data_IF_668871115188
#
_entry.id   IF_668871115188
#
_cell.length_a   1.000
_cell.length_b   1.000
_cell.length_c   1.000
_cell.angle_alpha   90.00
_cell.angle_beta   90.00
_cell.angle_gamma   90.00
#
_symmetry.space_group_name_H-M   'P 1'
#
loop_
_entity.id
_entity.type
_entity.pdbx_description
1 polymer ?
#
# COMPACT_ATOMS: atom_id res chain seq x y z
N UNK A 1 -1.71 -19.84 4.85
CA UNK A 1 0.32 -20.00 4.17
C UNK A 1 1.48 -19.27 3.59
N UNK A 2 0.51 -18.02 3.19
CA UNK A 2 1.90 -16.88 2.66
C UNK A 2 2.31 -16.47 3.45
N UNK A 3 1.84 -15.89 4.95
CA UNK A 3 2.57 -15.64 6.04
C UNK A 3 3.97 -16.51 6.64
N UNK A 4 3.38 -17.71 6.29
CA UNK A 4 4.30 -19.03 7.21
C UNK A 4 5.29 -18.81 5.87
N UNK A 5 5.14 -19.03 4.75
CA UNK A 5 6.25 -19.01 3.84
C UNK A 5 6.86 -17.50 3.42
N UNK A 6 6.78 -16.57 4.08
CA UNK A 6 7.60 -15.35 4.24
C UNK A 6 7.63 -14.61 5.81
N UNK A 7 8.52 -15.49 6.28
CA UNK A 7 8.45 -14.85 7.82
C UNK A 7 9.26 -13.78 8.18
N UNK A 8 10.26 -13.21 7.31
CA UNK A 8 11.13 -11.91 7.06
C UNK A 8 9.95 -10.70 6.55
N UNK A 9 9.20 -10.53 5.98
CA UNK A 9 8.01 -9.94 5.97
C UNK A 9 7.12 -9.90 7.01
N UNK A 10 6.86 -10.85 7.77
CA UNK A 10 6.10 -10.67 9.01
C UNK A 10 7.01 -10.05 10.14
N UNK A 11 7.66 -10.83 10.15
CA UNK A 11 8.52 -10.01 11.15
C UNK A 11 8.72 -8.72 11.40
N UNK A 12 9.40 -7.82 10.01
CA UNK A 12 9.62 -6.74 9.85
C UNK A 12 8.23 -5.92 9.74
N UNK A 13 7.25 -6.39 9.33
CA UNK A 13 6.24 -5.31 9.78
C UNK A 13 5.20 -4.75 11.15
N UNK A 14 6.00 -6.48 11.77
CA UNK A 14 5.01 -6.46 13.66
C UNK A 14 6.25 -5.61 14.19
N UNK A 15 7.74 -5.59 13.59
CA UNK A 15 8.85 -4.64 14.70
C UNK A 15 8.53 -3.00 14.78
N UNK A 16 8.14 -2.84 13.37
CA UNK A 16 7.73 -1.19 13.36
C UNK A 16 6.21 -0.98 13.83
N UNK A 17 5.07 -1.80 14.00
CA UNK A 17 3.98 -2.10 14.38
C UNK A 17 3.65 -1.79 15.90
N UNK A 18 5.00 -2.57 16.95
CA UNK A 18 4.87 -3.00 18.61
C UNK A 18 5.47 -2.03 19.09
N UNK A 19 6.74 -1.06 18.80
CA UNK A 19 7.68 -0.28 19.34
C UNK A 19 7.63 1.19 19.21
N UNK A 20 6.72 1.23 20.29
CA UNK A 20 6.16 2.99 20.56
C UNK A 20 7.50 3.91 20.90
N UNK A 21 8.89 2.83 21.30
CA UNK A 21 10.15 4.22 21.13
C UNK A 21 10.48 3.93 19.97
N UNK A 22 10.32 2.90 19.17
CA UNK A 22 11.26 3.28 17.83
C UNK A 22 10.70 4.01 17.02
N UNK A 23 8.97 4.02 17.24
CA UNK A 23 8.34 5.09 16.76
C UNK A 23 8.61 6.19 16.59
N UNK A 24 9.05 6.88 17.90
CA UNK A 24 9.63 7.98 18.15
C UNK A 24 10.71 8.32 17.85
N UNK A 25 11.80 7.46 18.14
CA UNK A 25 12.66 7.47 17.40
C UNK A 25 13.03 7.71 15.72
N UNK A 26 12.25 7.51 15.28
CA UNK A 26 11.97 7.86 13.57
C UNK A 26 11.49 9.38 13.77
N UNK A 27 10.43 9.41 14.00
CA UNK A 27 9.39 10.87 13.96
C UNK A 27 10.61 11.76 14.54
N UNK A 28 11.23 11.82 15.60
CA UNK A 28 12.66 12.67 15.96
C UNK A 28 13.72 12.96 15.01
N UNK A 29 13.47 12.28 13.73
CA UNK A 29 14.10 12.77 12.76
C UNK A 29 13.59 14.27 11.85
N UNK A 30 12.06 13.97 12.13
CA UNK A 30 11.43 15.11 11.61
C UNK A 30 11.49 16.36 12.58
N UNK A 31 10.98 15.85 13.85
CA UNK A 31 10.84 16.74 15.06
C UNK A 31 11.56 16.24 16.41
N UNK A 32 13.24 16.40 15.97
CA UNK A 32 13.51 16.34 17.58
C UNK A 32 13.48 16.16 18.92
N UNK A 33 12.34 17.30 19.03
CA UNK A 33 11.46 18.10 20.58
C UNK A 33 10.53 16.97 20.80
N UNK A 34 10.02 16.17 20.00
CA UNK A 34 9.34 15.20 20.36
C UNK A 34 9.53 13.98 21.52
N UNK A 35 8.42 14.04 22.53
CA UNK A 35 8.25 13.70 24.08
C UNK A 35 7.64 11.94 23.47
N UNK A 36 7.52 11.26 24.61
CA UNK A 36 6.48 10.33 24.42
C UNK A 36 5.25 10.37 25.15
N UNK A 37 4.96 11.90 25.91
CA UNK A 37 3.80 12.09 25.92
C UNK A 37 3.12 12.78 24.83
N UNK A 38 3.92 13.62 23.93
CA UNK A 38 3.26 14.13 22.72
C UNK A 38 2.32 13.13 22.08
N UNK A 39 2.71 11.83 22.23
CA UNK A 39 2.03 10.30 21.73
C UNK A 39 0.89 10.00 21.75
N UNK A 40 -0.24 10.23 21.65
CA UNK A 40 -1.74 10.02 21.30
C UNK A 40 -1.79 8.67 21.26
N UNK A 41 -3.27 7.53 21.43
CA UNK A 41 -3.75 6.73 20.57
C UNK A 41 -4.15 7.66 19.06
N UNK A 42 -3.85 6.75 18.02
CA UNK A 42 -4.69 7.31 16.93
C UNK A 42 -5.63 6.03 16.18
N UNK A 43 -6.35 6.30 14.98
CA UNK A 43 -6.77 5.21 13.91
C UNK A 43 -5.58 4.41 13.51
N UNK A 44 -5.79 3.21 13.36
CA UNK A 44 -5.19 2.16 12.56
C UNK A 44 -5.27 2.38 11.13
N UNK A 45 -4.71 2.25 9.87
CA UNK A 45 -4.85 2.60 9.06
C UNK A 45 -4.01 0.87 7.83
N UNK A 46 -5.44 0.42 7.16
CA UNK A 46 -4.75 -0.91 6.38
C UNK A 46 -4.05 -0.31 5.47
N UNK A 47 -3.39 -0.74 4.56
CA UNK A 47 -3.38 -0.56 3.16
C UNK A 47 -3.05 -2.16 2.26
N UNK A 48 -4.21 -2.14 1.47
CA UNK A 48 -4.21 -3.36 0.22
C UNK A 48 -3.04 -2.83 -0.51
N UNK A 49 -2.38 -4.02 -0.25
CA UNK A 49 -1.30 -4.17 -0.96
C UNK A 49 -0.87 -5.36 -1.50
N UNK A 50 -0.91 -5.44 -2.98
CA UNK A 50 -0.70 -6.73 -3.54
C UNK A 50 0.77 -7.48 -3.27
N UNK A 51 0.38 -8.77 -3.07
CA UNK A 51 1.39 -10.02 -2.10
C UNK A 51 1.55 -10.93 -3.29
N UNK A 52 2.29 -11.11 -4.41
CA UNK A 52 2.99 -12.40 -5.15
C UNK A 52 2.63 -13.26 -4.38
N UNK A 53 2.68 -14.52 -5.13
CA UNK A 53 3.35 -15.80 -4.65
C UNK A 53 4.42 -16.26 -4.00
N UNK A 54 5.17 -15.75 -4.58
CA UNK A 54 6.78 -15.82 -4.08
C UNK A 54 7.13 -14.54 -2.80
N UNK A 55 6.13 -13.89 -2.71
CA UNK A 55 5.80 -12.91 -1.20
C UNK A 55 6.85 -11.33 -1.53
N UNK A 56 6.88 -11.23 -2.18
CA UNK A 56 7.20 -9.79 -2.81
C UNK A 56 6.15 -9.14 -3.19
N UNK A 57 6.30 -7.67 -2.45
CA UNK A 57 5.33 -6.64 -2.51
C UNK A 57 5.80 -5.64 -3.95
N UNK A 58 5.22 -5.51 -4.48
CA UNK A 58 5.31 -4.82 -5.81
C UNK A 58 4.65 -3.69 -5.28
N UNK A 59 5.87 -2.25 -5.30
CA UNK A 59 5.38 -0.63 -4.94
C UNK A 59 4.95 -0.13 -6.04
N UNK A 60 4.31 -1.05 -7.25
CA UNK A 60 3.77 -0.47 -8.97
C UNK A 60 2.24 -0.85 -9.25
N UNK A 61 2.02 0.37 -9.61
CA UNK A 61 0.74 0.21 -9.90
C UNK A 61 0.39 -0.92 -10.69
N UNK A 62 -0.45 -1.53 -10.38
CA UNK A 62 -1.11 -2.93 -11.53
C UNK A 62 -2.66 -3.01 -11.91
N UNK A 63 -2.64 -3.09 -13.19
CA UNK A 63 -4.15 -3.22 -13.47
C UNK A 63 -3.96 -4.17 -14.67
N UNK A 64 -4.84 -5.24 -14.24
CA UNK A 64 -5.33 -6.02 -15.44
C UNK A 64 -6.34 -6.46 -16.31
N UNK A 65 -6.35 -6.79 -17.39
CA UNK A 65 -7.29 -6.80 -18.15
C UNK A 65 -7.82 -8.11 -18.83
N UNK A 66 -9.07 -8.72 -18.70
CA UNK A 66 -9.63 -10.42 -18.49
C UNK A 66 -10.97 -10.28 -19.22
N UNK A 67 -11.26 -10.98 -20.06
CA UNK A 67 -12.69 -10.43 -20.96
C UNK A 67 -13.54 -9.29 -21.20
N UNK A 68 -14.42 -9.27 -19.41
CA UNK A 68 -15.06 -7.98 -19.81
C UNK A 68 -14.63 -7.58 -18.19
N UNK A 69 -14.20 -7.68 -17.53
CA UNK A 69 -13.44 -6.92 -16.03
C UNK A 69 -11.90 -6.12 -16.70
N UNK A 70 -11.91 -5.20 -15.98
CA UNK A 70 -10.48 -4.36 -15.47
C UNK A 70 -10.49 -4.98 -14.32
N UNK A 71 -9.13 -5.33 -13.37
CA UNK A 71 -9.02 -5.51 -11.85
C UNK A 71 -7.83 -4.51 -12.00
N UNK A 72 -8.63 -3.57 -10.64
CA UNK A 72 -7.17 -2.92 -10.27
C UNK A 72 -6.68 -3.50 -8.76
N UNK A 73 -5.87 -4.66 -9.54
CA UNK A 73 -5.03 -5.01 -8.52
C UNK A 73 -3.71 -4.35 -7.75
N UNK A 74 -3.28 -3.68 -7.60
CA UNK A 74 -2.77 -2.73 -6.96
C UNK A 74 -2.85 -1.25 -7.21
N UNK A 75 -3.00 -0.45 -6.30
CA UNK A 75 -3.21 1.11 -6.24
C UNK A 75 -2.56 1.59 -4.95
N UNK A 76 -1.21 1.17 -5.24
CA UNK A 76 -0.36 1.74 -3.58
C UNK A 76 -0.60 3.26 -3.60
N UNK A 77 0.36 3.95 -2.35
CA UNK A 77 0.97 4.86 -1.74
C UNK A 77 1.53 5.81 -3.40
N UNK A 78 1.37 6.64 -3.96
CA UNK A 78 0.12 7.61 -3.78
C UNK A 78 -0.99 8.01 -4.35
N UNK A 79 -1.72 6.51 -4.36
CA UNK A 79 -2.81 6.28 -4.81
C UNK A 79 -3.99 7.45 -4.79
N UNK A 80 -4.17 8.07 -3.69
CA UNK A 80 -5.17 9.56 -3.34
C UNK A 80 -4.84 10.53 -4.06
N UNK A 81 -3.64 10.79 -4.31
CA UNK A 81 -3.04 11.89 -5.10
C UNK A 81 -3.17 11.76 -6.84
N UNK A 82 -3.00 10.42 -6.90
CA UNK A 82 -3.08 9.98 -8.85
C UNK A 82 -4.29 9.48 -8.87
N UNK A 83 -5.37 10.18 -8.30
CA UNK A 83 -6.72 8.70 -8.39
C UNK A 83 -7.14 9.62 -9.42
N UNK A 84 -7.14 10.68 -10.47
CA UNK A 84 -7.73 11.05 -11.58
C UNK A 84 -6.80 10.37 -12.79
N UNK A 85 -5.41 10.26 -12.67
CA UNK A 85 -4.56 9.72 -13.75
C UNK A 85 -4.53 8.45 -13.73
N UNK A 86 -5.21 7.75 -12.62
CA UNK A 86 -5.47 6.02 -12.89
C UNK A 86 -6.75 6.17 -13.07
N UNK A 87 -7.79 6.70 -13.24
CA UNK A 87 -9.42 6.87 -13.60
C UNK A 87 -8.82 7.26 -15.21
N UNK A 88 -8.45 8.56 -15.55
CA UNK A 88 -8.42 8.61 -16.86
C UNK A 88 -7.34 7.24 -17.71
N UNK A 89 -6.54 6.48 -16.77
CA UNK A 89 -5.64 5.07 -17.59
C UNK A 89 -6.53 3.98 -17.81
N UNK A 90 -7.73 3.62 -16.68
CA UNK A 90 -8.86 2.91 -16.38
C UNK A 90 -10.19 2.65 -17.63
N UNK A 91 -10.17 4.42 -17.98
CA UNK A 91 -11.46 4.76 -19.02
C UNK A 91 -10.39 4.60 -20.07
N UNK A 92 -9.12 4.87 -20.50
CA UNK A 92 -8.68 4.80 -21.81
C UNK A 92 -8.58 2.83 -22.26
N UNK A 93 -8.28 2.00 -21.14
CA UNK A 93 -7.83 0.55 -21.23
C UNK A 93 -9.48 0.11 -21.40
N UNK A 94 -10.30 0.27 -20.88
CA UNK A 94 -11.95 0.31 -21.01
C UNK A 94 -12.39 0.53 -22.44
N UNK A 95 -12.23 2.13 -23.17
CA UNK A 95 -12.75 2.05 -24.24
C UNK A 95 -11.60 1.27 -25.42
N UNK A 96 -10.83 0.60 -25.06
CA UNK A 96 -9.35 0.39 -26.09
C UNK A 96 -9.99 -1.71 -26.17
N UNK A 97 -10.28 -2.26 -24.70
CA UNK A 97 -10.95 -3.05 -24.59
C UNK A 97 -12.44 -3.60 -24.87
N UNK A 98 -13.54 -2.95 -24.46
CA UNK A 98 -14.55 -3.03 -24.48
C UNK A 98 -15.10 -2.37 -25.67
N UNK A 99 -15.05 -1.52 -26.72
CA UNK A 99 -15.14 -1.33 -27.59
C UNK A 99 -16.31 -0.27 -27.18
N UNK A 100 -16.24 0.42 -26.48
CA UNK A 100 -17.21 1.82 -25.64
C UNK A 100 -16.35 3.03 -26.87
N UNK A 101 -17.07 3.44 -27.95
CA UNK A 101 -17.38 4.23 -28.83
C UNK A 101 -15.88 4.44 -29.14
#
# INVERSE_FOLDING_TARGET
>A
KLLFNNPKFAINEYRRAFSKKLFLKTLQRLIPSLTMDDIKPGRAGVRAMLLNENGDTKDDFRIEYKDKSIHVLNAPSPAATACLAIGDEITNMASQHFKLN
#
